data_IF_960702913267
#
_entry.id   IF_960702913267
#
_cell.length_a   1.000
_cell.length_b   1.000
_cell.length_c   1.000
_cell.angle_alpha   90.00
_cell.angle_beta   90.00
_cell.angle_gamma   90.00
#
_symmetry.space_group_name_H-M   'P 1'
#
loop_
_entity.id
_entity.type
_entity.pdbx_description
1 polymer ?
#
# COMPACT_ATOMS: atom_id res chain seq x y z
N UNK A 1 -0.76 13.52 3.08
CA UNK A 1 -1.53 14.83 3.10
C UNK A 1 -1.43 15.17 4.80
N UNK A 2 -1.85 14.13 5.39
CA UNK A 2 -1.59 14.41 7.05
C UNK A 2 -0.05 14.47 7.20
N UNK A 3 1.31 14.21 6.71
CA UNK A 3 2.30 14.27 6.90
C UNK A 3 3.04 15.68 6.82
N UNK A 4 2.36 16.14 5.87
CA UNK A 4 2.89 17.80 5.69
C UNK A 4 2.00 18.94 6.34
N UNK A 5 1.41 18.81 6.99
CA UNK A 5 0.72 19.52 8.14
C UNK A 5 0.93 19.02 9.56
N UNK A 6 1.70 18.45 9.56
CA UNK A 6 2.28 18.15 11.17
C UNK A 6 3.34 19.27 11.78
N UNK A 7 3.71 19.54 12.46
CA UNK A 7 4.66 19.93 13.23
C UNK A 7 5.84 18.89 13.06
N UNK A 8 6.89 19.59 12.72
CA UNK A 8 7.99 18.41 12.88
C UNK A 8 8.21 17.59 14.65
N UNK A 9 7.57 17.82 15.49
CA UNK A 9 7.50 17.36 16.64
C UNK A 9 6.45 16.57 16.70
N UNK A 10 5.20 16.72 16.01
CA UNK A 10 4.28 15.69 15.86
C UNK A 10 4.59 14.86 14.87
N UNK A 11 5.53 15.16 13.54
CA UNK A 11 6.01 13.88 12.65
C UNK A 11 7.26 12.93 13.68
N UNK A 12 7.46 13.48 14.12
CA UNK A 12 9.06 12.51 15.11
C UNK A 12 8.07 11.49 16.14
N UNK A 13 7.14 11.56 16.41
CA UNK A 13 6.27 10.57 16.83
C UNK A 13 5.13 9.56 15.94
N UNK A 14 5.49 9.91 14.75
CA UNK A 14 4.77 8.59 13.49
C UNK A 14 5.50 7.48 13.37
N UNK A 15 4.92 6.48 13.52
CA UNK A 15 5.26 5.38 13.35
C UNK A 15 4.56 5.14 11.45
N UNK A 16 5.37 4.91 10.52
CA UNK A 16 4.80 4.65 8.80
C UNK A 16 5.00 3.10 8.85
N UNK A 17 3.62 2.39 8.42
CA UNK A 17 3.59 1.03 8.57
C UNK A 17 3.34 0.54 6.75
N UNK A 18 4.29 0.42 6.51
CA UNK A 18 4.81 -0.33 5.03
C UNK A 18 4.32 -1.41 4.48
N UNK A 19 3.27 -2.40 4.18
CA UNK A 19 3.11 -3.29 3.49
C UNK A 19 3.56 -3.89 1.86
N UNK A 20 4.48 -4.45 1.91
CA UNK A 20 5.56 -4.56 0.45
C UNK A 20 5.08 -5.85 -0.11
N UNK A 21 5.14 -6.29 -1.31
CA UNK A 21 4.66 -7.96 -2.15
C UNK A 21 5.69 -7.26 -3.72
N UNK A 22 5.83 -8.30 -4.46
CA UNK A 22 6.48 -8.56 -5.79
C UNK A 22 5.54 -7.62 -6.88
N UNK A 23 3.97 -7.34 -6.81
CA UNK A 23 3.54 -6.47 -7.38
C UNK A 23 3.34 -5.32 -7.09
N UNK A 24 3.65 -4.67 -6.18
CA UNK A 24 4.18 -3.27 -6.12
C UNK A 24 5.12 -2.49 -6.68
N UNK A 25 6.05 -3.58 -7.02
CA UNK A 25 7.38 -3.08 -7.75
C UNK A 25 7.21 -2.99 -9.28
N UNK A 26 5.91 -3.00 -9.98
CA UNK A 26 5.81 -3.06 -11.53
C UNK A 26 6.30 -2.12 -11.82
N UNK A 27 6.91 -1.56 -12.98
CA UNK A 27 7.39 -0.70 -13.52
C UNK A 27 6.63 0.50 -13.98
N UNK A 28 6.72 1.78 -13.67
CA UNK A 28 5.54 2.87 -13.55
C UNK A 28 5.04 2.49 -15.01
N UNK A 29 5.90 3.04 -16.43
CA UNK A 29 5.63 2.93 -17.61
C UNK A 29 4.80 1.24 -18.14
N UNK A 30 4.91 0.47 -17.41
CA UNK A 30 4.19 -0.78 -17.35
C UNK A 30 2.89 -0.49 -16.83
N UNK A 31 2.75 -0.34 -15.92
CA UNK A 31 1.84 -0.58 -14.44
C UNK A 31 0.74 0.84 -14.85
N UNK A 32 0.97 2.12 -15.61
CA UNK A 32 0.30 3.05 -16.37
C UNK A 32 0.87 3.14 -17.42
N UNK A 33 0.21 2.90 -18.27
CA UNK A 33 0.62 2.80 -20.01
C UNK A 33 -0.24 4.04 -19.76
N UNK A 34 0.81 4.98 -20.92
CA UNK A 34 0.57 6.92 -21.27
C UNK A 34 -0.62 7.33 -22.36
N UNK A 35 -1.89 6.56 -22.36
CA UNK A 35 -3.15 6.44 -23.17
C UNK A 35 -3.41 7.94 -22.93
N UNK A 36 -3.02 8.71 -21.90
CA UNK A 36 -4.07 10.25 -21.17
C UNK A 36 -2.85 10.55 -20.52
N UNK A 37 -1.83 9.83 -19.62
CA UNK A 37 -1.25 10.30 -18.08
C UNK A 37 0.03 10.84 -18.56
N UNK A 38 0.65 12.01 -18.31
CA UNK A 38 2.12 12.09 -18.34
C UNK A 38 2.91 11.08 -17.27
N UNK A 39 4.12 10.74 -17.81
CA UNK A 39 5.38 10.01 -17.19
C UNK A 39 5.23 9.76 -15.81
N UNK A 40 5.14 9.05 -15.18
CA UNK A 40 5.23 9.47 -14.07
C UNK A 40 3.67 9.59 -12.73
N UNK A 41 2.58 9.86 -13.58
CA UNK A 41 1.34 9.89 -13.08
C UNK A 41 1.06 8.64 -12.57
N UNK A 42 0.75 8.40 -11.53
CA UNK A 42 0.28 7.20 -10.97
C UNK A 42 -1.59 7.77 -10.68
N UNK A 43 -2.73 6.77 -10.42
CA UNK A 43 -3.68 6.95 -9.94
C UNK A 43 -4.35 7.45 -9.40
N UNK A 44 -3.44 7.58 -8.56
CA UNK A 44 -3.32 8.51 -7.05
C UNK A 44 -3.75 10.26 -7.67
N UNK A 45 -2.25 10.18 -8.41
CA UNK A 45 -2.18 11.26 -9.21
C UNK A 45 -3.10 12.16 -9.67
N UNK A 46 -4.14 10.93 -10.99
CA UNK A 46 -4.78 11.69 -11.77
C UNK A 46 -6.08 11.78 -10.87
N UNK A 47 -6.33 11.17 -9.58
CA UNK A 47 -7.55 11.69 -9.15
C UNK A 47 -7.11 12.84 -8.20
N UNK A 48 -5.83 12.99 -7.54
CA UNK A 48 -5.51 14.55 -7.33
C UNK A 48 -5.77 15.74 -8.23
N UNK A 49 -5.50 15.53 -9.52
CA UNK A 49 -5.81 16.65 -10.65
C UNK A 49 -7.11 16.38 -10.95
N UNK A 50 -8.20 15.50 -10.62
CA UNK A 50 -9.29 15.70 -10.94
C UNK A 50 -10.63 16.66 -10.56
N UNK A 51 -10.14 17.39 -9.20
CA UNK A 51 -10.82 18.20 -8.58
C UNK A 51 -10.74 19.62 -8.86
N UNK A 52 -8.90 19.76 -9.35
CA UNK A 52 -8.64 20.96 -9.73
C UNK A 52 -7.89 21.78 -8.30
N UNK A 53 -7.44 20.36 -7.80
CA UNK A 53 -7.27 20.95 -6.71
C UNK A 53 -5.65 20.81 -6.40
N UNK A 54 -4.95 19.89 -7.26
CA UNK A 54 -3.57 19.63 -7.42
C UNK A 54 -3.60 20.49 -9.36
N UNK A 55 -2.47 21.00 -9.58
CA UNK A 55 -1.77 21.35 -10.81
C UNK A 55 -0.30 20.27 -11.30
N UNK A 56 -0.48 19.84 -12.24
CA UNK A 56 1.28 19.20 -12.78
C UNK A 56 1.80 19.94 -13.50
N UNK A 57 2.98 19.14 -12.48
CA UNK A 57 4.24 20.08 -12.88
C UNK A 57 5.43 18.77 -13.41
N UNK A 58 6.59 19.07 -13.97
CA UNK A 58 7.98 18.18 -14.06
C UNK A 58 8.24 17.15 -12.60
N UNK A 59 7.32 17.70 -11.76
CA UNK A 59 8.14 17.04 -10.26
C UNK A 59 6.63 16.15 -10.02
N UNK A 60 5.54 16.22 -10.68
CA UNK A 60 4.16 15.92 -10.12
C UNK A 60 3.44 17.10 -9.65
N UNK A 61 2.41 16.32 -9.06
CA UNK A 61 1.42 17.00 -8.21
C UNK A 61 1.58 17.79 -7.31
N UNK A 62 1.03 19.58 -7.39
CA UNK A 62 1.48 20.22 -6.38
C UNK A 62 0.30 21.37 -6.50
N UNK A 63 -0.31 21.27 -5.01
CA UNK A 63 -1.56 21.93 -4.48
C UNK A 63 -1.32 23.43 -5.61
N UNK A 64 -2.31 23.91 -5.43
CA UNK A 64 -3.12 24.91 -6.45
C UNK A 64 -2.87 26.22 -5.16
N UNK A 65 -3.86 25.62 -3.57
CA UNK A 65 -3.52 26.59 -2.83
C UNK A 65 -2.39 26.81 -1.56
N UNK A 66 -2.16 27.71 -0.99
CA UNK A 66 -1.30 27.58 0.07
C UNK A 66 -1.84 26.22 0.94
N UNK A 67 -0.78 25.55 1.49
CA UNK A 67 -1.23 24.68 2.49
C UNK A 67 -1.74 24.75 3.48
N UNK A 68 -2.12 26.23 4.24
CA UNK A 68 -2.67 26.76 5.13
C UNK A 68 -4.17 27.16 4.55
N UNK A 69 -4.54 26.24 3.36
CA UNK A 69 -5.80 26.61 3.35
C UNK A 69 -6.19 25.30 3.07
N UNK A 70 -5.34 24.06 2.74
CA UNK A 70 -6.36 22.70 2.87
C UNK A 70 -7.40 22.35 3.54
N UNK A 71 -7.41 22.89 5.04
CA UNK A 71 -8.31 22.25 5.70
C UNK A 71 -10.38 22.84 5.23
N UNK A 72 -9.64 24.44 4.36
CA UNK A 72 -10.74 24.70 3.30
C UNK A 72 -11.34 23.86 2.09
N UNK A 73 -9.64 23.51 1.39
CA UNK A 73 -10.32 22.64 0.41
C UNK A 73 -11.01 21.36 0.76
N UNK A 74 -10.45 20.67 1.53
CA UNK A 74 -11.22 20.01 2.34
C UNK A 74 -12.39 19.78 3.03
N UNK A 75 -13.22 21.25 2.94
CA UNK A 75 -14.61 21.22 3.49
C UNK A 75 -15.36 21.71 2.08
N UNK A 76 -14.39 22.13 0.75
CA UNK A 76 -15.57 22.79 0.11
C UNK A 76 -14.89 21.15 -1.43
N UNK A 77 -14.59 20.21 -1.22
CA UNK A 77 -14.77 19.23 -1.96
C UNK A 77 -15.20 18.00 -1.59
N UNK A 78 -16.19 18.02 -0.19
CA UNK A 78 -16.63 16.80 0.44
C UNK A 78 -18.27 17.63 -0.02
N UNK A 79 -18.57 18.34 -0.06
CA UNK A 79 -20.22 18.43 -1.36
C UNK A 79 -19.93 17.74 -2.72
N UNK A 80 -19.57 17.93 -2.77
CA UNK A 80 -19.09 17.22 -4.74
C UNK A 80 -18.70 15.89 -4.20
N UNK A 81 -17.85 15.40 -3.25
CA UNK A 81 -17.81 14.07 -3.37
C UNK A 81 -19.00 13.04 -2.90
N UNK A 82 -19.92 14.08 -2.24
CA UNK A 82 -21.18 13.52 -2.11
C UNK A 82 -22.10 13.09 -3.21
N UNK A 83 -22.27 14.66 -4.16
CA UNK A 83 -22.81 14.40 -5.15
C UNK A 83 -22.15 13.20 -6.12
N UNK A 84 -20.92 12.77 -6.00
CA UNK A 84 -20.57 11.95 -6.69
C UNK A 84 -21.26 10.54 -6.31
N UNK A 85 -20.25 10.58 -5.18
CA UNK A 85 -21.37 9.29 -4.34
C UNK A 85 -22.91 8.53 -4.64
N UNK A 86 -23.73 10.17 -4.53
CA UNK A 86 -25.08 9.86 -4.71
C UNK A 86 -25.63 9.63 -5.90
N UNK A 87 -24.83 10.69 -7.42
CA UNK A 87 -25.20 10.02 -8.39
C UNK A 87 -24.54 8.72 -8.58
N UNK A 88 -23.43 7.84 -8.04
CA UNK A 88 -23.13 6.09 -8.51
C UNK A 88 -23.66 5.34 -7.65
N UNK A 89 -24.38 5.66 -6.57
CA UNK A 89 -25.04 4.54 -6.00
C UNK A 89 -26.49 4.30 -6.48
N UNK A 90 -26.70 5.84 -7.50
CA UNK A 90 -28.73 6.22 -7.99
C UNK A 90 -28.07 4.99 -9.64
N UNK A 91 -26.35 5.16 -10.15
CA UNK A 91 -26.06 4.70 -11.47
C UNK A 91 -25.69 3.25 -10.93
N UNK A 92 -25.73 2.83 -10.09
CA UNK A 92 -25.08 1.62 -9.74
C UNK A 92 -26.13 0.44 -10.12
N UNK A 93 -27.03 0.17 -9.90
CA UNK A 93 -27.84 -0.82 -10.52
C UNK A 93 -27.61 -0.59 -12.01
N UNK A 94 -27.79 0.67 -12.89
CA UNK A 94 -27.53 0.79 -14.40
C UNK A 94 -26.04 -0.08 -14.80
N UNK A 95 -24.59 0.64 -13.67
CA UNK A 95 -23.75 -0.12 -14.16
C UNK A 95 -23.80 -1.95 -13.71
N UNK A 96 -24.43 -2.55 -12.94
CA UNK A 96 -24.60 -3.63 -12.67
C UNK A 96 -24.73 -4.57 -13.97
N UNK A 97 -26.26 -3.69 -14.43
CA UNK A 97 -26.69 -4.08 -15.69
C UNK A 97 -26.26 -4.38 -16.71
N UNK A 98 -25.17 -3.02 -16.81
CA UNK A 98 -24.18 -2.77 -18.05
C UNK A 98 -22.42 -3.14 -18.08
N UNK A 99 -22.24 -3.12 -16.92
CA UNK A 99 -20.96 -3.78 -16.75
C UNK A 99 -21.09 -4.88 -15.85
N UNK A 100 -19.98 -5.47 -16.46
CA UNK A 100 -19.65 -7.25 -15.43
C UNK A 100 -18.46 -7.01 -14.37
N UNK A 101 -19.12 -6.25 -13.43
CA UNK A 101 -18.23 -6.17 -12.32
C UNK A 101 -18.89 -7.43 -11.75
N UNK A 102 -18.61 -8.68 -11.22
CA UNK A 102 -19.47 -9.46 -9.80
C UNK A 102 -19.25 -8.68 -8.69
N UNK A 103 -20.11 -8.79 -8.44
CA UNK A 103 -20.43 -8.31 -6.67
C UNK A 103 -19.79 -8.50 -5.97
N UNK A 104 -19.94 -7.06 -4.81
CA UNK A 104 -18.72 -7.47 -4.09
C UNK A 104 -19.34 -8.34 -2.39
N UNK A 105 -18.35 -9.63 -2.56
CA UNK A 105 -18.50 -10.37 -1.92
C UNK A 105 -18.16 -9.71 0.02
N UNK A 106 -19.22 -10.42 0.92
CA UNK A 106 -19.39 -10.18 2.27
C UNK A 106 -17.63 -10.89 2.71
N UNK A 107 -17.53 -10.60 4.06
CA UNK A 107 -16.21 -11.31 4.40
C UNK A 107 -16.71 -12.87 4.73
N UNK A 108 -17.95 -13.06 5.02
CA UNK A 108 -18.50 -14.69 5.20
C UNK A 108 -18.14 -15.30 3.81
N UNK A 109 -18.77 -14.99 3.19
CA UNK A 109 -18.30 -15.12 1.38
C UNK A 109 -16.79 -15.43 0.82
N UNK A 110 -16.40 -14.90 1.33
CA UNK A 110 -15.01 -14.46 0.81
C UNK A 110 -14.06 -15.64 1.77
N UNK A 111 -14.21 -15.65 3.10
CA UNK A 111 -13.81 -17.08 3.97
C UNK A 111 -14.15 -18.87 3.58
N UNK A 112 -15.53 -18.73 2.37
CA UNK A 112 -15.57 -19.60 2.11
C UNK A 112 -15.01 -20.43 0.47
N UNK A 113 -14.32 -18.74 -0.25
CA UNK A 113 -13.52 -19.08 -1.24
C UNK A 113 -12.53 -20.63 -1.42
N UNK A 114 -12.17 -21.19 -2.92
CA UNK A 114 -11.76 -22.06 -2.73
C UNK A 114 -11.19 -21.60 -4.25
N UNK A 115 -9.68 -21.15 -4.76
CA UNK A 115 -9.64 -20.72 -5.95
C UNK A 115 -9.36 -22.51 -6.76
N UNK A 116 -10.27 -22.29 -7.59
CA UNK A 116 -10.01 -23.69 -8.70
C UNK A 116 -8.82 -23.45 -9.09
N UNK A 117 -8.06 -24.44 -9.85
CA UNK A 117 -7.09 -24.40 -10.86
C UNK A 117 -6.95 -23.52 -12.03
N UNK A 118 -7.83 -23.18 -12.48
CA UNK A 118 -8.15 -22.85 -13.77
C UNK A 118 -8.12 -21.32 -13.18
N UNK A 119 -8.44 -20.42 -12.00
CA UNK A 119 -8.29 -19.27 -11.21
C UNK A 119 -6.91 -19.27 -11.33
N UNK A 120 -6.22 -19.87 -10.33
CA UNK A 120 -5.07 -19.30 -9.79
C UNK A 120 -4.27 -19.65 -11.43
N UNK A 121 -4.48 -20.00 -12.27
CA UNK A 121 -3.49 -20.00 -13.72
C UNK A 121 -3.81 -18.33 -14.27
N UNK A 122 -5.31 -18.38 -14.66
CA UNK A 122 -5.70 -17.12 -14.87
C UNK A 122 -4.84 -15.80 -14.02
N UNK A 123 -5.16 -16.14 -12.66
CA UNK A 123 -3.74 -14.98 -11.76
C UNK A 123 -2.30 -15.04 -12.69
N UNK A 124 -1.73 -16.34 -12.52
CA UNK A 124 -0.51 -16.28 -12.96
C UNK A 124 -0.47 -15.58 -13.96
N UNK A 125 -1.50 -15.73 -15.07
CA UNK A 125 -1.53 -15.13 -16.27
C UNK A 125 -1.07 -13.71 -16.65
N UNK A 126 -2.27 -12.96 -15.61
CA UNK A 126 -2.78 -11.71 -15.49
C UNK A 126 -1.44 -10.91 -14.76
N UNK A 127 -1.00 -11.59 -13.92
CA UNK A 127 0.36 -11.05 -13.29
C UNK A 127 1.80 -10.94 -14.15
N UNK A 128 1.61 -12.34 -15.26
CA UNK A 128 2.40 -12.04 -16.22
C UNK A 128 2.47 -10.94 -17.15
N UNK A 129 1.33 -10.67 -17.58
CA UNK A 129 0.67 -9.75 -18.26
C UNK A 129 0.69 -8.43 -17.63
N UNK A 130 0.42 -8.10 -16.30
CA UNK A 130 1.31 -7.06 -15.47
C UNK A 130 2.26 -6.47 -15.29
N UNK A 131 3.09 -7.70 -15.05
CA UNK A 131 4.59 -7.36 -15.00
C UNK A 131 5.44 -7.13 -15.63
N UNK A 132 4.80 -8.09 -16.98
CA UNK A 132 5.44 -7.68 -18.53
C UNK A 132 6.56 -8.82 -18.40
N UNK A 133 7.88 -8.55 -19.50
CA UNK A 133 9.22 -9.00 -19.38
C UNK A 133 10.09 -8.05 -18.70
N UNK A 134 9.94 -7.20 -17.80
CA UNK A 134 10.42 -6.11 -17.16
C UNK A 134 10.67 -6.82 -15.67
N UNK A 135 10.04 -7.32 -14.89
CA UNK A 135 9.70 -7.96 -14.07
C UNK A 135 9.44 -6.99 -12.57
N UNK A 136 10.57 -7.53 -11.86
CA UNK A 136 10.87 -6.25 -10.48
C UNK A 136 11.18 -5.23 -10.68
N UNK A 137 10.89 -3.84 -10.42
CA UNK A 137 11.53 -2.76 -10.96
C UNK A 137 12.86 -2.60 -9.75
N UNK A 138 13.89 -2.85 -10.03
CA UNK A 138 14.70 -1.73 -9.27
C UNK A 138 14.76 0.23 -8.79
N UNK A 139 13.62 0.53 -10.16
CA UNK A 139 13.78 1.65 -9.83
C UNK A 139 13.21 1.98 -8.83
N UNK A 140 11.82 0.83 -9.06
CA UNK A 140 10.78 1.19 -7.29
C UNK A 140 11.06 0.79 -6.16
N UNK A 141 11.92 -0.11 -6.47
CA UNK A 141 12.80 -0.56 -5.25
C UNK A 141 13.77 0.31 -4.39
N UNK A 142 14.26 1.04 -5.50
CA UNK A 142 15.21 2.18 -4.72
C UNK A 142 14.14 3.44 -4.52
N UNK A 143 13.16 3.79 -5.14
CA UNK A 143 12.49 4.57 -4.78
C UNK A 143 11.81 4.63 -3.24
N UNK A 144 11.52 3.52 -2.86
CA UNK A 144 11.22 3.34 -1.64
C UNK A 144 12.02 3.17 -0.28
N UNK A 145 13.38 2.87 -1.14
CA UNK A 145 14.74 2.45 -0.21
C UNK A 145 15.26 4.46 0.47
N UNK A 146 15.09 4.68 -0.97
CA UNK A 146 14.93 6.38 -0.39
C UNK A 146 14.21 7.16 0.39
N UNK A 147 12.61 6.78 0.27
CA UNK A 147 11.38 7.19 0.93
C UNK A 147 11.81 6.66 2.70
N UNK A 148 12.04 5.41 2.58
CA UNK A 148 12.58 5.16 3.88
C UNK A 148 13.46 5.77 4.69
N UNK A 149 14.29 5.91 3.87
CA UNK A 149 15.96 6.71 4.17
C UNK A 149 15.27 7.97 4.80
N UNK A 150 14.43 8.95 4.26
CA UNK A 150 14.52 10.25 4.38
C UNK A 150 13.09 10.28 5.81
N UNK A 151 12.19 9.24 6.11
CA UNK A 151 11.73 8.94 7.12
C UNK A 151 12.65 8.54 7.83
N UNK A 152 13.50 7.68 8.41
CA UNK A 152 14.03 7.70 9.46
C UNK A 152 15.45 8.99 9.50
N UNK A 153 15.58 10.03 8.58
CA UNK A 153 16.65 10.63 8.82
C UNK A 153 15.99 11.87 9.52
N UNK A 154 14.26 11.87 9.40
CA UNK A 154 13.38 12.58 9.80
C UNK A 154 13.24 12.54 11.52
N UNK A 155 13.93 11.12 12.00
CA UNK A 155 13.64 10.37 13.18
C UNK A 155 12.57 9.73 13.22
N UNK A 156 11.67 9.51 12.34
CA UNK A 156 10.64 9.05 12.05
C UNK A 156 10.90 7.69 12.02
N UNK A 157 9.84 6.68 12.56
CA UNK A 157 9.85 5.66 12.99
C UNK A 157 9.26 4.12 11.75
N UNK A 158 9.70 3.37 11.09
CA UNK A 158 9.11 2.40 9.64
C UNK A 158 9.25 1.24 10.13
N UNK A 159 7.88 0.59 10.11
CA UNK A 159 7.81 -0.89 10.44
C UNK A 159 7.33 -1.22 8.82
N UNK A 160 8.35 -1.63 8.24
CA UNK A 160 8.58 -2.67 6.75
C UNK A 160 7.91 -3.97 6.97
N UNK A 161 6.87 -4.13 6.51
CA UNK A 161 5.90 -5.78 6.65
C UNK A 161 5.99 -6.00 4.81
N UNK A 162 6.84 -7.16 4.83
CA UNK A 162 6.64 -8.18 3.66
C UNK A 162 5.64 -9.57 3.95
N UNK A 163 4.21 -8.68 2.99
CA UNK A 163 2.93 -9.80 2.83
C UNK A 163 3.28 -10.91 2.49
N UNK A 164 3.04 -11.73 3.37
CA UNK A 164 2.65 -13.29 2.32
C UNK A 164 1.75 -13.08 1.03
N UNK A 165 2.00 -14.30 0.66
CA UNK A 165 1.46 -14.73 -0.44
C UNK A 165 0.91 -16.34 -0.33
N UNK A 166 -0.03 -16.53 -1.09
CA UNK A 166 -0.59 -18.01 -1.01
C UNK A 166 0.63 -18.97 -1.63
N UNK A 167 1.16 -20.33 -1.23
CA UNK A 167 1.79 -21.28 -1.58
C UNK A 167 2.08 -21.20 -2.68
N UNK A 168 1.03 -21.60 -3.61
CA UNK A 168 0.56 -21.56 -5.33
C UNK A 168 1.15 -20.73 -5.93
N UNK A 169 0.95 -19.63 -5.28
CA UNK A 169 1.13 -18.17 -6.15
C UNK A 169 2.78 -17.94 -6.27
N UNK A 170 3.28 -17.92 -4.80
CA UNK A 170 4.81 -17.52 -4.51
C UNK A 170 5.73 -18.59 -5.47
N UNK A 171 5.33 -19.99 -5.36
CA UNK A 171 6.23 -21.35 -6.05
C UNK A 171 6.21 -20.78 -7.35
N UNK A 172 5.23 -20.80 -7.94
CA UNK A 172 4.62 -20.66 -9.44
C UNK A 172 5.36 -19.39 -10.10
N UNK A 173 5.12 -18.47 -9.59
CA UNK A 173 5.44 -16.71 -9.98
C UNK A 173 6.62 -16.50 -10.41
N UNK A 174 7.33 -15.97 -11.51
CA UNK A 174 8.79 -16.28 -11.84
C UNK A 174 9.01 -14.74 -11.33
N UNK A 175 8.64 -14.29 -10.57
CA UNK A 175 8.32 -12.94 -10.27
C UNK A 175 8.92 -12.96 -8.91
N UNK A 176 8.55 -13.99 -7.84
CA UNK A 176 8.42 -13.73 -6.53
C UNK A 176 10.40 -14.31 -6.04
N UNK A 177 10.93 -14.95 -7.00
CA UNK A 177 12.08 -15.04 -6.22
C UNK A 177 13.35 -14.39 -6.42
N UNK A 178 13.02 -13.32 -7.36
CA UNK A 178 13.97 -12.48 -7.99
C UNK A 178 13.76 -10.84 -6.57
N UNK A 179 12.38 -10.82 -6.78
CA UNK A 179 11.71 -10.02 -5.71
C UNK A 179 11.84 -10.09 -3.83
N UNK A 180 12.19 -11.10 -3.78
CA UNK A 180 12.69 -11.88 -2.50
C UNK A 180 13.99 -11.35 -1.79
N UNK A 181 14.66 -11.68 -3.28
CA UNK A 181 15.93 -11.47 -3.25
C UNK A 181 16.91 -10.25 -2.83
N UNK A 182 15.70 -8.90 -3.75
CA UNK A 182 16.02 -8.06 -3.57
C UNK A 182 15.22 -7.23 -2.65
N UNK A 183 14.29 -7.71 -2.07
CA UNK A 183 13.68 -7.03 -0.70
C UNK A 183 14.36 -7.06 0.39
N UNK A 184 14.98 -8.28 0.71
CA UNK A 184 16.04 -9.21 1.72
C UNK A 184 17.13 -7.95 1.19
N UNK A 185 18.19 -8.00 0.20
CA UNK A 185 19.04 -7.41 0.31
C UNK A 185 19.00 -5.83 -0.02
N UNK A 186 18.31 -5.32 -0.39
CA UNK A 186 17.30 -3.39 -0.54
C UNK A 186 16.79 -2.72 0.30
N UNK A 187 16.26 -3.30 1.42
CA UNK A 187 15.05 -3.25 2.36
C UNK A 187 15.67 -3.31 3.62
N UNK A 188 15.62 -4.93 3.97
CA UNK A 188 15.73 -5.84 5.17
C UNK A 188 16.95 -5.52 5.48
N UNK A 189 17.83 -5.73 4.97
CA UNK A 189 18.92 -5.96 5.45
C UNK A 189 19.97 -4.52 5.49
N UNK A 190 19.23 -3.73 4.57
CA UNK A 190 19.87 -2.48 4.28
C UNK A 190 19.62 -1.75 5.61
N UNK A 191 18.62 -1.41 5.82
CA UNK A 191 18.30 -0.87 6.99
C UNK A 191 18.14 -1.79 8.16
N UNK A 192 18.24 -2.71 8.68
CA UNK A 192 18.22 -3.98 9.76
C UNK A 192 18.71 -3.15 10.77
N UNK A 193 20.27 -2.34 10.96
CA UNK A 193 20.18 -1.80 12.05
C UNK A 193 20.56 -0.11 12.31
N UNK A 194 19.32 0.46 11.55
CA UNK A 194 19.08 1.71 11.76
C UNK A 194 18.09 1.90 12.79
N UNK A 195 18.03 2.75 13.20
CA UNK A 195 17.37 2.96 14.57
C UNK A 195 16.04 3.45 13.80
N UNK A 196 14.97 3.07 14.63
CA UNK A 196 13.81 3.68 14.07
C UNK A 196 13.06 2.64 13.04
N UNK A 197 14.08 1.82 12.43
CA UNK A 197 13.26 0.57 11.90
C UNK A 197 13.10 -0.69 12.50
N UNK A 198 11.98 -1.67 12.35
CA UNK A 198 11.65 -2.65 12.21
C UNK A 198 11.32 -3.28 10.73
N UNK A 199 11.88 -4.40 10.76
CA UNK A 199 11.35 -5.28 9.31
C UNK A 199 10.62 -6.72 10.02
N UNK A 200 9.20 -6.54 9.69
CA UNK A 200 8.73 -7.78 9.91
C UNK A 200 8.21 -8.87 8.40
N UNK A 201 8.76 -10.04 7.80
CA UNK A 201 8.24 -10.83 6.99
C UNK A 201 7.66 -11.94 7.91
N UNK A 202 6.67 -12.76 7.45
CA UNK A 202 5.72 -13.52 7.97
C UNK A 202 5.75 -14.60 6.65
N UNK A 203 6.30 -15.44 6.43
CA UNK A 203 6.77 -16.48 5.17
C UNK A 203 6.07 -17.62 5.17
N UNK A 204 5.81 -17.65 6.48
CA UNK A 204 5.02 -18.89 6.94
C UNK A 204 3.36 -18.96 7.11
N UNK A 205 3.21 -17.46 6.71
CA UNK A 205 1.36 -17.38 6.68
C UNK A 205 1.19 -17.62 5.02
N UNK A 206 1.72 -18.25 4.42
CA UNK A 206 1.24 -18.73 3.02
C UNK A 206 0.56 -20.02 2.66
N UNK A 207 -0.84 -20.34 3.57
CA UNK A 207 -1.75 -21.12 3.47
C UNK A 207 -2.41 -21.15 1.94
N UNK A 208 -2.54 -21.64 1.06
CA UNK A 208 -3.51 -21.61 0.14
C UNK A 208 -4.85 -21.58 0.18
N UNK A 209 -5.48 -21.86 1.05
CA UNK A 209 -6.61 -21.81 1.94
C UNK A 209 -7.18 -20.09 2.42
N UNK A 210 -5.89 -19.78 3.20
CA UNK A 210 -6.06 -18.72 3.75
C UNK A 210 -6.87 -17.44 2.92
N UNK A 211 -6.95 -17.47 1.90
CA UNK A 211 -6.55 -15.97 0.56
C UNK A 211 -7.95 -15.98 -0.15
N UNK A 212 -8.66 -15.13 -0.61
CA UNK A 212 -9.17 -15.06 -1.17
C UNK A 212 -9.37 -15.08 -2.58
N UNK A 213 -8.03 -14.79 -2.88
CA UNK A 213 -7.55 -14.81 -4.54
C UNK A 213 -6.07 -14.97 -4.19
N UNK A 214 -5.19 -14.16 -5.27
CA UNK A 214 -3.85 -14.49 -5.14
C UNK A 214 -3.20 -13.70 -4.85
N UNK A 215 -3.66 -12.49 -3.76
CA UNK A 215 -2.94 -11.60 -2.41
C UNK A 215 -3.56 -11.51 -1.61
N UNK A 216 -5.00 -11.63 -1.75
CA UNK A 216 -5.79 -10.54 -0.41
C UNK A 216 -6.23 -12.00 0.24
N UNK A 217 -6.00 -11.98 1.82
CA UNK A 217 -5.78 -12.41 2.80
C UNK A 217 -7.24 -12.35 3.46
N UNK A 218 -7.72 -13.88 4.10
CA UNK A 218 -8.78 -13.99 4.43
C UNK A 218 -9.19 -13.29 6.01
N UNK A 219 -10.58 -13.08 5.95
CA UNK A 219 -10.35 -12.14 7.30
C UNK A 219 -9.75 -12.95 8.73
N UNK A 220 -9.68 -14.28 8.60
CA UNK A 220 -9.17 -14.98 10.11
C UNK A 220 -7.36 -15.21 9.63
N UNK A 221 -6.79 -14.98 8.34
CA UNK A 221 -5.54 -14.69 8.10
C UNK A 221 -5.16 -13.19 8.51
N UNK A 222 -6.09 -12.18 7.91
CA UNK A 222 -5.57 -10.88 8.14
C UNK A 222 -5.79 -10.31 9.81
N UNK A 223 -6.44 -11.27 10.76
CA UNK A 223 -6.20 -11.02 12.04
C UNK A 223 -5.20 -11.70 12.73
N UNK A 224 -4.18 -12.44 11.90
CA UNK A 224 -3.18 -12.95 12.87
C UNK A 224 -2.12 -12.25 12.71
N UNK A 225 -1.74 -11.24 11.34
CA UNK A 225 -1.64 -10.08 10.44
C UNK A 225 -1.29 -9.17 11.63
N UNK A 226 -2.80 -8.80 11.77
CA UNK A 226 -2.97 -7.89 12.61
C UNK A 226 -2.18 -7.48 13.99
N UNK A 227 -1.74 -9.31 15.05
CA UNK A 227 -1.73 -9.25 15.89
C UNK A 227 -0.03 -9.42 15.59
N UNK A 228 0.71 -9.73 14.83
CA UNK A 228 2.11 -9.87 14.65
C UNK A 228 1.96 -8.88 13.96
N UNK A 229 1.60 -7.80 13.37
CA UNK A 229 1.75 -6.07 13.24
C UNK A 229 1.71 -5.48 14.70
N UNK A 230 0.61 -5.48 15.60
CA UNK A 230 0.66 -4.68 16.72
C UNK A 230 1.61 -5.47 17.70
N UNK A 231 2.28 -6.58 17.89
CA UNK A 231 3.38 -7.02 19.05
C UNK A 231 4.61 -6.06 18.04
N UNK A 232 4.66 -5.70 17.13
CA UNK A 232 5.92 -5.15 16.45
C UNK A 232 5.68 -3.55 16.77
N UNK A 233 4.31 -2.95 16.92
CA UNK A 233 4.48 -1.76 17.06
C UNK A 233 4.47 -1.12 18.51
N UNK A 234 3.52 -1.69 19.41
CA UNK A 234 2.78 -1.91 20.21
C UNK A 234 3.82 -2.02 21.46
N UNK A 235 4.94 -2.75 21.37
CA UNK A 235 6.14 -2.85 22.76
C UNK A 235 7.01 -1.72 23.03
N UNK A 236 7.02 -0.14 22.15
CA UNK A 236 7.16 1.08 22.53
C UNK A 236 6.30 1.96 22.59
N UNK A 237 4.97 1.49 22.62
CA UNK A 237 3.81 2.56 22.72
C UNK A 237 4.00 2.57 24.54
N UNK A 238 3.75 1.40 25.35
CA UNK A 238 3.54 1.87 26.84
C UNK A 238 5.53 2.18 27.52
N UNK A 239 6.34 2.11 26.49
CA UNK A 239 7.88 2.90 27.39
C UNK A 239 7.39 4.05 27.11
N UNK A 240 7.07 5.17 26.21
CA UNK A 240 6.91 6.42 26.35
C UNK A 240 5.72 7.36 26.92
N UNK A 241 5.04 6.01 27.52
CA UNK A 241 4.37 6.71 28.91
C UNK A 241 4.52 6.11 29.91
N UNK A 242 5.48 4.98 29.91
CA UNK A 242 6.38 5.01 31.52
C UNK A 242 7.09 5.69 32.17
N UNK A 243 8.06 6.15 30.68
CA UNK A 243 9.00 7.16 31.23
C UNK A 243 8.54 8.61 31.46
N UNK A 244 7.02 9.06 31.15
CA UNK A 244 6.62 10.11 31.81
C UNK A 244 5.80 10.68 33.04
N UNK A 245 5.88 8.74 33.72
CA UNK A 245 4.96 8.57 34.68
C UNK A 245 6.32 8.84 36.16
N UNK A 246 7.79 8.63 35.57
CA UNK A 246 8.72 8.13 36.11
C UNK A 246 9.25 9.66 36.09
N UNK A 247 9.02 10.82 36.79
CA UNK A 247 9.79 12.18 37.11
C UNK A 247 10.74 11.81 38.18
N UNK A 248 11.67 12.68 37.87
CA UNK A 248 13.31 12.88 38.72
C UNK A 248 12.90 13.07 39.77
N UNK A 249 13.38 11.99 40.78
CA UNK A 249 13.83 11.88 42.12
C UNK A 249 14.59 13.35 42.77
#
# INVERSE_FOLDING_TARGET
MVHEVQSAAAQATDTWVIGIWFGMFIDTDQRWPRNDRQRGDTDIDTELYRYGLYRRTDSGPVPVLPIRFLPLEVALIRPYLMLEKVARDWTEGLRYALFIRPPDLTDSERERIVLTAQQKQDALEYWRQSMGPSGVSMAQMGLLQETISRLLAAHQRVVLVDLPLPKWHREASPYYQPYERAARAELFDYFSNRPGFTGLSMPDLDGDQDYSDEVHAKLHLARIWTERLAAVIEPRLCSAVMSQLSGPA
#
